data_IF_989084779039
#
_entry.id   IF_989084779039
#
_cell.length_a   1.000
_cell.length_b   1.000
_cell.length_c   1.000
_cell.angle_alpha   90.00
_cell.angle_beta   90.00
_cell.angle_gamma   90.00
#
_symmetry.space_group_name_H-M   'P 1'
#
loop_
_entity.id
_entity.type
_entity.pdbx_description
1 polymer ?
#
# COMPACT_ATOMS: atom_id res chain seq x y z
N UNK A 1 5.60 -21.23 16.09
CA UNK A 1 5.86 -20.09 15.41
C UNK A 1 5.01 -19.35 14.57
N UNK A 2 3.70 -19.99 15.08
CA UNK A 2 2.10 -18.85 14.63
C UNK A 2 1.89 -17.24 15.51
N UNK A 3 2.68 -17.55 16.57
CA UNK A 3 2.83 -16.25 17.43
C UNK A 3 3.22 -14.91 17.19
N UNK A 4 4.35 -15.31 16.13
CA UNK A 4 5.24 -14.00 15.08
C UNK A 4 4.66 -12.94 14.49
N UNK A 5 3.96 -14.11 13.23
CA UNK A 5 3.34 -13.47 12.51
C UNK A 5 1.75 -13.22 12.86
N UNK A 6 1.28 -13.72 13.69
CA UNK A 6 -0.04 -12.81 14.27
C UNK A 6 0.31 -11.93 14.91
N UNK A 7 0.99 -10.73 14.71
CA UNK A 7 1.58 -9.54 15.59
C UNK A 7 0.13 -8.24 15.19
N UNK A 8 -0.25 -7.44 15.39
CA UNK A 8 -0.68 -6.26 15.06
C UNK A 8 0.33 -5.23 14.28
N UNK A 9 1.71 -5.39 14.69
CA UNK A 9 3.43 -4.83 14.36
C UNK A 9 2.95 -4.93 13.12
N UNK A 10 3.40 -6.43 13.20
CA UNK A 10 3.89 -7.03 11.41
C UNK A 10 2.77 -6.98 10.81
N UNK A 11 1.15 -6.84 10.53
CA UNK A 11 0.03 -6.57 10.06
C UNK A 11 0.61 -4.91 9.41
N UNK A 12 0.72 -3.86 10.58
CA UNK A 12 0.82 -2.67 9.90
C UNK A 12 2.29 -2.40 9.21
N UNK A 13 3.01 -3.04 9.33
CA UNK A 13 4.06 -2.97 8.30
C UNK A 13 4.13 -3.41 7.26
N UNK A 14 3.38 -4.62 6.81
CA UNK A 14 2.78 -5.13 5.81
C UNK A 14 2.24 -4.01 4.94
N UNK A 15 1.46 -3.81 5.96
CA UNK A 15 0.05 -2.80 4.95
C UNK A 15 0.77 -1.43 5.12
N UNK A 16 2.12 -1.27 5.38
CA UNK A 16 2.57 -0.08 5.02
C UNK A 16 3.15 -0.24 3.74
N UNK A 17 3.80 -0.98 3.35
CA UNK A 17 5.16 -1.63 2.88
C UNK A 17 4.05 -2.07 1.16
N UNK A 18 3.79 -2.83 1.36
CA UNK A 18 2.36 -3.44 0.13
C UNK A 18 1.61 -2.19 -0.66
N UNK A 19 1.47 -1.26 -0.69
CA UNK A 19 1.03 -0.41 -1.42
C UNK A 19 2.24 0.38 -2.27
N UNK A 20 3.64 0.50 -1.78
CA UNK A 20 4.53 0.90 -2.16
C UNK A 20 5.56 0.26 -2.88
N UNK A 21 5.55 -1.28 -2.43
CA UNK A 21 5.51 -2.64 -3.62
C UNK A 21 5.05 -2.54 -4.60
N UNK A 22 3.33 -2.19 -4.46
CA UNK A 22 2.72 -2.35 -5.70
C UNK A 22 3.08 -1.62 -7.03
N UNK A 23 2.97 -0.04 -6.21
CA UNK A 23 3.33 1.29 -6.93
C UNK A 23 5.00 0.34 -7.87
N UNK A 24 5.93 0.08 -6.98
CA UNK A 24 7.42 -0.77 -7.51
C UNK A 24 7.26 -1.72 -8.33
N UNK A 25 6.29 -2.50 -8.43
CA UNK A 25 5.92 -3.62 -9.42
C UNK A 25 5.43 -3.14 -10.40
N UNK A 26 4.68 -2.01 -10.56
CA UNK A 26 4.01 -1.59 -11.34
C UNK A 26 4.86 -0.72 -12.40
N UNK A 27 5.54 0.11 -11.92
CA UNK A 27 7.09 0.33 -12.32
C UNK A 27 7.91 -0.53 -13.46
N UNK A 28 8.19 -1.63 -12.10
CA UNK A 28 9.06 -2.29 -13.03
C UNK A 28 8.18 -3.47 -14.27
N UNK A 29 6.94 -3.98 -13.74
CA UNK A 29 6.55 -4.62 -15.55
C UNK A 29 6.11 -4.01 -16.36
N UNK A 30 5.56 -2.96 -16.24
CA UNK A 30 4.78 -1.80 -17.69
C UNK A 30 5.85 -0.52 -17.93
N UNK A 31 6.88 -0.13 -16.95
CA UNK A 31 7.51 1.04 -17.39
C UNK A 31 8.75 1.46 -17.34
N UNK A 32 9.28 0.40 -16.76
CA UNK A 32 11.08 0.22 -16.66
C UNK A 32 11.95 -0.04 -18.00
N UNK A 33 10.71 -0.07 -19.12
CA UNK A 33 11.82 -0.55 -20.11
C UNK A 33 11.37 1.35 -20.97
N UNK A 34 10.71 1.94 -20.34
CA UNK A 34 10.43 3.03 -21.43
C UNK A 34 10.85 4.17 -20.69
N UNK A 35 11.03 4.37 -19.52
CA UNK A 35 11.65 5.46 -18.51
C UNK A 35 12.28 4.99 -17.17
N UNK A 36 13.17 5.86 -16.54
CA UNK A 36 13.51 5.73 -15.26
C UNK A 36 12.53 5.81 -14.01
N UNK A 37 13.05 5.20 -13.07
CA UNK A 37 12.08 5.84 -11.64
C UNK A 37 12.15 7.08 -11.24
N UNK A 38 12.91 7.97 -11.75
CA UNK A 38 12.60 9.07 -11.52
C UNK A 38 11.70 9.76 -12.01
N UNK A 39 12.04 9.31 -13.44
CA UNK A 39 11.02 10.13 -14.53
C UNK A 39 9.73 9.40 -14.40
N UNK A 40 9.54 8.13 -14.07
CA UNK A 40 7.98 7.69 -13.73
C UNK A 40 6.86 8.67 -12.16
N UNK A 41 7.76 8.92 -11.01
CA UNK A 41 7.91 9.45 -10.22
C UNK A 41 7.46 11.03 -10.65
N UNK A 42 8.25 11.59 -11.07
CA UNK A 42 8.25 12.95 -11.46
C UNK A 42 6.96 13.30 -12.21
N UNK A 43 6.48 12.06 -13.04
CA UNK A 43 4.90 11.72 -14.03
C UNK A 43 4.17 11.60 -13.33
N UNK A 44 4.32 11.10 -12.09
CA UNK A 44 3.11 11.12 -11.41
C UNK A 44 2.85 12.39 -10.26
N UNK A 45 3.62 13.06 -10.43
CA UNK A 45 3.56 14.27 -9.57
C UNK A 45 2.90 15.68 -10.27
N UNK A 46 3.72 15.63 -11.76
CA UNK A 46 3.04 16.48 -12.41
C UNK A 46 1.51 15.96 -13.36
N UNK A 47 1.46 15.30 -13.00
CA UNK A 47 -0.38 15.27 -13.17
C UNK A 47 -1.03 14.38 -12.26
N UNK A 48 -0.76 14.84 -11.53
CA UNK A 48 -1.00 15.13 -9.63
C UNK A 48 -1.95 13.41 -9.66
N UNK A 49 -1.58 12.94 -10.23
CA UNK A 49 -2.05 11.14 -10.08
C UNK A 49 -1.84 10.31 -8.84
N UNK A 50 -0.64 10.62 -7.74
CA UNK A 50 0.27 9.90 -6.87
C UNK A 50 -1.08 9.56 -6.17
N UNK A 51 -2.18 10.99 -5.80
CA UNK A 51 -2.83 10.25 -4.40
C UNK A 51 -4.17 8.85 -5.01
N UNK A 52 -4.28 9.13 -6.80
CA UNK A 52 -4.94 8.06 -6.69
C UNK A 52 -4.55 6.80 -6.97
N UNK A 53 -2.76 7.02 -7.54
CA UNK A 53 -2.17 5.60 -7.45
C UNK A 53 -1.54 4.82 -6.27
N UNK A 54 -1.59 6.04 -5.13
CA UNK A 54 -1.52 5.53 -3.58
C UNK A 54 -3.02 4.65 -3.02
N UNK A 55 -3.94 5.79 -3.43
CA UNK A 55 -5.01 4.84 -3.24
C UNK A 55 -5.38 3.38 -3.96
N UNK A 56 -5.44 3.02 -5.01
CA UNK A 56 -4.95 1.57 -5.48
C UNK A 56 -4.05 0.65 -5.33
N UNK A 57 -2.93 1.51 -4.81
CA UNK A 57 -2.00 0.40 -3.84
C UNK A 57 -2.26 -0.41 -2.56
N UNK A 58 -3.21 1.02 -1.86
CA UNK A 58 -3.96 0.65 -0.91
C UNK A 58 -4.71 -0.48 -0.35
N UNK A 59 -5.97 0.55 -1.40
CA UNK A 59 -7.12 -0.26 -1.51
C UNK A 59 -6.87 -1.91 -2.14
N UNK A 60 -6.56 -2.01 -3.34
CA UNK A 60 -6.49 -3.59 -3.39
C UNK A 60 -5.38 -3.79 -3.13
N UNK A 61 -4.24 -3.53 -3.01
CA UNK A 61 -2.93 -4.61 -2.53
C UNK A 61 -3.15 -4.86 -0.89
N UNK A 62 -3.64 -3.81 0.26
CA UNK A 62 -3.91 -4.31 1.60
C UNK A 62 -5.26 -4.98 1.59
N UNK A 63 -6.19 -5.14 0.76
CA UNK A 63 -7.32 -6.04 0.70
C UNK A 63 -6.88 -7.59 0.53
N UNK A 64 -5.92 -7.74 -0.22
CA UNK A 64 -5.26 -9.19 -0.02
C UNK A 64 -4.57 -9.76 0.45
N UNK A 65 -3.80 -9.04 1.77
CA UNK A 65 -3.45 -9.13 2.81
C UNK A 65 -4.17 -9.62 3.87
N UNK A 66 -5.29 -8.41 3.93
CA UNK A 66 -6.58 -8.44 4.47
C UNK A 66 -6.79 -9.87 4.71
N UNK A 67 -7.60 -10.32 3.66
CA UNK A 67 -8.80 -11.36 3.55
C UNK A 67 -7.25 -12.95 3.44
N UNK A 68 -6.21 -12.98 3.15
CA UNK A 68 -5.36 -14.06 3.25
C UNK A 68 -5.26 -14.15 4.72
N UNK A 69 -4.89 -13.11 5.67
CA UNK A 69 -4.91 -13.22 7.08
C UNK A 69 -5.92 -13.65 7.72
N UNK A 70 -7.35 -13.15 7.21
CA UNK A 70 -8.61 -13.48 8.23
C UNK A 70 -8.68 -15.19 7.47
N UNK A 71 -8.08 -15.94 6.65
CA UNK A 71 -8.43 -16.88 6.03
C UNK A 71 -7.43 -18.00 7.09
N UNK A 72 -6.36 -17.28 7.21
CA UNK A 72 -5.41 -17.94 8.03
C UNK A 72 -5.34 -17.44 9.38
N UNK A 73 -6.77 -17.27 10.47
CA UNK A 73 -6.41 -16.84 11.59
C UNK A 73 -5.64 -16.19 12.27
N UNK A 74 -4.90 -15.35 11.62
CA UNK A 74 -4.20 -13.83 12.01
C UNK A 74 -4.81 -13.12 12.33
N UNK A 75 -5.99 -12.97 12.99
CA UNK A 75 -6.71 -11.75 12.89
C UNK A 75 -6.21 -10.21 13.68
N UNK A 76 -4.64 -10.79 14.49
CA UNK A 76 -4.21 -9.28 14.85
C UNK A 76 -3.30 -8.79 13.82
N UNK A 77 -2.98 -9.51 12.91
CA UNK A 77 -2.33 -9.34 11.76
C UNK A 77 -3.00 -8.74 10.92
N UNK A 78 -4.54 -8.89 10.44
CA UNK A 78 -5.17 -8.28 9.37
C UNK A 78 -5.80 -7.11 10.28
N UNK A 79 -5.68 -7.20 11.72
CA UNK A 79 -6.24 -6.04 12.30
C UNK A 79 -4.92 -4.64 11.92
N UNK A 80 -4.00 -5.15 11.63
CA UNK A 80 -2.59 -4.04 11.89
C UNK A 80 -2.35 -3.82 10.08
N UNK A 81 -3.07 -4.81 8.83
CA UNK A 81 -3.45 -4.01 7.89
C UNK A 81 -4.59 -3.06 7.73
N UNK A 82 -5.92 -3.61 8.49
CA UNK A 82 -6.25 -2.65 8.64
C UNK A 82 -6.14 -1.53 9.21
N UNK A 83 -5.47 -1.28 10.34
CA UNK A 83 -4.96 -0.01 10.56
C UNK A 83 -4.47 0.89 9.44
N UNK A 84 -3.39 0.20 9.05
CA UNK A 84 -2.26 0.94 7.52
C UNK A 84 -3.30 1.51 6.83
N UNK A 85 -4.49 0.56 6.24
CA UNK A 85 -5.25 0.88 5.22
C UNK A 85 -5.84 2.39 6.18
N UNK A 86 -6.77 2.61 7.15
CA UNK A 86 -7.05 3.92 7.66
C UNK A 86 -6.05 5.12 7.85
N UNK A 87 -4.74 4.82 8.47
CA UNK A 87 -3.10 5.79 7.92
C UNK A 87 -3.27 6.38 6.78
N UNK A 88 -3.26 5.46 5.48
CA UNK A 88 -3.14 5.77 4.61
C UNK A 88 -4.25 7.08 4.03
N UNK A 89 -5.53 6.15 4.36
CA UNK A 89 -6.95 6.96 3.92
C UNK A 89 -6.66 8.02 4.71
N UNK A 90 -6.20 8.39 5.49
CA UNK A 90 -5.82 9.97 6.57
C UNK A 90 -5.07 10.48 5.74
N UNK A 91 -3.81 9.96 5.33
CA UNK A 91 -2.68 10.83 4.50
C UNK A 91 -3.53 10.93 3.33
N UNK A 92 -4.03 10.17 2.22
CA UNK A 92 -4.55 10.88 1.40
C UNK A 92 -5.84 11.96 1.34
N UNK A 93 -6.72 11.72 2.33
CA UNK A 93 -7.39 12.85 2.76
C UNK A 93 -6.65 14.10 2.73
N UNK A 94 -5.71 14.29 3.43
CA UNK A 94 -5.03 15.23 4.02
C UNK A 94 -4.26 16.24 2.74
N UNK A 95 -3.22 15.16 1.95
CA UNK A 95 -2.58 15.18 0.74
C UNK A 95 -3.75 15.32 -0.61
N UNK A 96 -4.91 15.30 -0.33
CA UNK A 96 -5.97 15.46 -1.92
C UNK A 96 -6.69 16.54 -1.43
N UNK A 97 -6.85 17.33 -0.05
CA UNK A 97 -7.94 18.26 0.24
C UNK A 97 -7.26 19.21 1.44
N UNK A 98 -6.03 19.28 1.73
CA UNK A 98 -5.69 20.08 2.58
C UNK A 98 -4.28 21.14 2.16
N UNK A 99 -3.61 20.53 0.44
CA UNK A 99 -3.19 21.04 -0.36
C UNK A 99 -3.46 21.74 -1.75
#
# INVERSE_FOLDING_TARGET
MKSRINSTTLGLIIGILVPLLSILLVFAVKFQAEMSLKTFIDSLLVHKIYTKVLALGVYFGNIVFFFLFIKTDFLKAARGVLLATILYSFAILIFRFGM
#
